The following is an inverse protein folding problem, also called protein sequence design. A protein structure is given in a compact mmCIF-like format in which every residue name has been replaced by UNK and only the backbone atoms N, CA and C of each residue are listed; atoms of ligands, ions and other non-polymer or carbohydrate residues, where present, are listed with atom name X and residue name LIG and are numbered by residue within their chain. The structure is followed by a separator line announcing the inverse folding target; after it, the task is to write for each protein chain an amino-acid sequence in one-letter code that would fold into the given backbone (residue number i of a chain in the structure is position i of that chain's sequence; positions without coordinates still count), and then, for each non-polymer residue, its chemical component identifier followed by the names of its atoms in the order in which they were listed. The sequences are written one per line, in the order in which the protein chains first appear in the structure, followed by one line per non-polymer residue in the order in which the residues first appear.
data_IF_296140312743
#
_entry.id   IF_296140312743
#
_cell.length_a   1.000
_cell.length_b   1.000
_cell.length_c   1.000
_cell.angle_alpha   90.00
_cell.angle_beta   90.00
_cell.angle_gamma   90.00
#
_symmetry.space_group_name_H-M   'P 1'
#
loop_
_entity.id
_entity.type
_entity.pdbx_description
1 polymer ?
#
# COMPACT_ATOMS: atom_id res chain seq x y z
N UNK A 1 34.11 1.28 -10.01
CA UNK A 1 33.32 0.38 -10.87
C UNK A 1 31.99 1.06 -10.20
N UNK A 2 30.43 1.30 -11.43
CA UNK A 2 29.46 2.15 -10.88
C UNK A 2 28.55 1.31 -10.86
N UNK A 3 28.07 0.76 -9.27
CA UNK A 3 27.26 0.07 -8.69
C UNK A 3 26.18 0.56 -9.50
N UNK A 4 25.53 -0.07 -10.60
CA UNK A 4 24.32 0.15 -11.13
C UNK A 4 23.33 -0.52 -9.87
N UNK A 5 22.64 0.36 -9.01
CA UNK A 5 21.60 0.06 -7.79
C UNK A 5 20.05 -0.23 -8.48
N UNK A 6 19.79 -1.37 -8.57
CA UNK A 6 18.53 -0.94 -9.25
C UNK A 6 17.49 -1.07 -8.56
N UNK A 7 15.78 -0.57 -8.98
CA UNK A 7 15.10 -0.33 -8.26
C UNK A 7 13.86 -1.20 -8.78
N UNK A 8 13.45 -2.84 -7.87
CA UNK A 8 12.28 -3.13 -8.37
C UNK A 8 10.87 -3.31 -8.42
N UNK A 9 10.35 -2.97 -9.27
CA UNK A 9 8.57 -3.07 -9.04
C UNK A 9 8.26 -4.69 -9.56
N UNK A 10 7.56 -5.42 -8.49
CA UNK A 10 6.95 -6.46 -8.93
C UNK A 10 5.48 -6.31 -9.30
N UNK A 11 5.00 -7.10 -10.08
CA UNK A 11 3.46 -6.82 -11.04
C UNK A 11 3.09 -7.81 -11.09
N UNK A 12 1.70 -9.01 -10.99
CA UNK A 12 0.95 -9.70 -10.98
C UNK A 12 0.58 -9.59 -12.57
N UNK A 13 0.87 -10.32 -13.39
CA UNK A 13 -0.06 -10.01 -15.03
C UNK A 13 -1.56 -10.83 -15.14
N UNK A 14 -0.63 -12.15 -13.63
CA UNK A 14 -2.54 -13.12 -13.51
C UNK A 14 -2.70 -12.73 -12.22
N UNK A 15 -3.55 -13.28 -11.73
CA UNK A 15 -4.00 -13.71 -10.03
C UNK A 15 -3.76 -15.69 -10.91
N UNK A 16 -2.70 -15.52 -9.75
CA UNK A 16 -1.72 -16.90 -9.68
C UNK A 16 -2.76 -17.85 -9.02
N UNK A 17 -2.96 -19.22 -9.83
CA UNK A 17 -4.06 -20.00 -8.87
C UNK A 17 -3.42 -20.76 -7.93
N UNK A 18 -4.36 -21.57 -7.16
CA UNK A 18 -3.61 -22.15 -5.81
C UNK A 18 -2.28 -23.02 -6.20
N UNK A 19 -1.86 -23.40 -7.12
CA UNK A 19 -1.07 -24.45 -7.11
C UNK A 19 0.46 -23.95 -8.12
N UNK A 20 -0.05 -22.81 -8.65
CA UNK A 20 0.96 -21.40 -8.69
C UNK A 20 1.59 -20.77 -8.13
N UNK A 21 0.83 -21.06 -6.41
CA UNK A 21 1.51 -19.88 -5.38
C UNK A 21 2.95 -20.12 -4.75
N UNK A 22 3.08 -21.40 -4.77
CA UNK A 22 4.50 -21.79 -4.41
C UNK A 22 5.97 -21.51 -5.01
N UNK A 23 5.72 -21.62 -6.44
CA UNK A 23 6.49 -21.21 -7.15
C UNK A 23 6.85 -19.86 -7.69
N UNK A 24 5.83 -19.13 -7.18
CA UNK A 24 5.94 -17.39 -7.44
C UNK A 24 6.96 -17.13 -5.71
N UNK A 25 6.10 -17.44 -4.90
CA UNK A 25 7.20 -17.21 -3.25
C UNK A 25 8.62 -17.49 -3.51
N UNK A 26 9.00 -18.93 -4.06
CA UNK A 26 10.49 -18.80 -4.41
C UNK A 26 10.85 -18.00 -5.53
N UNK A 27 10.16 -17.75 -6.47
CA UNK A 27 10.81 -16.56 -7.36
C UNK A 27 11.60 -15.05 -6.23
N UNK A 28 10.52 -15.07 -5.63
CA UNK A 28 10.60 -13.13 -4.93
C UNK A 28 11.56 -14.00 -3.86
N UNK A 29 11.86 -15.09 -3.00
CA UNK A 29 13.13 -15.31 -2.76
C UNK A 29 14.00 -15.60 -3.34
N UNK A 30 14.85 -15.75 -4.57
CA UNK A 30 15.50 -15.53 -5.62
C UNK A 30 15.73 -14.05 -5.55
N UNK A 31 14.88 -13.30 -5.70
CA UNK A 31 15.13 -11.99 -6.25
C UNK A 31 15.51 -11.16 -5.15
N UNK A 32 15.46 -11.41 -4.14
CA UNK A 32 15.95 -11.07 -2.48
C UNK A 32 17.16 -11.24 -2.43
N UNK A 33 17.61 -12.72 -2.93
CA UNK A 33 18.95 -12.54 -2.49
C UNK A 33 20.24 -12.64 -3.67
N UNK A 34 19.68 -11.51 -5.05
CA UNK A 34 20.30 -10.95 -5.82
C UNK A 34 20.77 -9.89 -5.34
N UNK A 35 22.02 -9.62 -5.25
CA UNK A 35 22.83 -8.50 -4.92
C UNK A 35 22.92 -7.29 -5.81
N UNK A 36 22.39 -7.78 -7.18
CA UNK A 36 21.94 -6.17 -7.52
C UNK A 36 20.87 -5.34 -7.35
N UNK A 37 19.97 -5.94 -6.78
CA UNK A 37 18.94 -5.54 -6.36
C UNK A 37 18.99 -4.82 -5.02
N UNK A 38 18.51 -3.30 -4.82
CA UNK A 38 18.39 -2.69 -3.63
C UNK A 38 16.95 -2.30 -2.97
N UNK A 39 15.85 -2.30 -3.68
CA UNK A 39 14.68 -2.20 -3.07
C UNK A 39 13.60 -3.09 -4.23
N UNK A 40 13.04 -3.62 -3.05
CA UNK A 40 11.43 -4.13 -3.77
C UNK A 40 10.22 -3.35 -3.63
N UNK A 41 9.27 -3.16 -4.24
CA UNK A 41 7.79 -2.67 -4.26
C UNK A 41 7.16 -3.63 -4.11
N UNK A 42 6.30 -4.17 -3.12
CA UNK A 42 5.10 -5.12 -3.18
C UNK A 42 4.01 -4.80 -3.77
N UNK A 43 3.30 -4.77 -4.92
CA UNK A 43 1.66 -3.83 -5.20
C UNK A 43 0.79 -5.16 -4.60
N UNK A 44 0.48 -4.79 -2.93
CA UNK A 44 -0.59 -5.66 -2.73
C UNK A 44 -1.69 -4.63 -2.39
N UNK A 45 -1.61 -3.70 -1.91
CA UNK A 45 -2.98 -2.75 -2.04
C UNK A 45 -3.46 -2.81 -2.64
N UNK A 46 -4.66 -3.26 -3.32
CA UNK A 46 -5.57 -3.32 -4.01
C UNK A 46 -6.79 -1.69 -3.81
N UNK A 47 -7.02 -1.81 -2.70
CA UNK A 47 -7.95 -0.61 -2.41
C UNK A 47 -7.60 0.26 -0.84
N UNK A 48 -7.35 1.90 -0.74
CA UNK A 48 -7.52 2.66 0.15
C UNK A 48 -8.75 2.01 1.08
N UNK A 49 -9.97 2.25 0.55
CA UNK A 49 -11.24 2.03 1.79
C UNK A 49 -11.77 0.32 0.97
N UNK A 50 -11.96 -0.66 1.70
CA UNK A 50 -12.48 -1.52 1.82
C UNK A 50 -13.83 -1.75 2.50
N UNK A 51 -14.80 -3.27 2.35
CA UNK A 51 -15.15 -3.46 3.62
C UNK A 51 -15.09 -3.41 5.02
N UNK A 52 -15.99 -2.53 5.68
CA UNK A 52 -15.50 -2.21 6.87
C UNK A 52 -14.19 -1.00 7.33
N UNK A 53 -14.58 0.25 6.09
CA UNK A 53 -13.54 0.88 5.85
C UNK A 53 -11.89 0.26 6.44
N UNK A 54 -11.85 -0.45 6.09
CA UNK A 54 -10.65 -0.88 5.90
C UNK A 54 -10.09 -1.23 4.70
N UNK A 55 -8.39 -0.97 4.46
CA UNK A 55 -7.69 -1.58 3.22
C UNK A 55 -7.97 -3.03 2.55
N UNK A 56 -8.15 -3.04 1.34
CA UNK A 56 -8.10 -4.27 0.43
C UNK A 56 -7.23 -4.80 -0.23
N UNK A 57 -7.26 -5.91 0.64
CA UNK A 57 -5.42 -6.90 -0.13
C UNK A 57 -5.47 -7.06 -1.69
N UNK A 58 -4.40 -7.29 -2.93
CA UNK A 58 -4.74 -7.91 -3.64
C UNK A 58 -4.42 -9.43 -3.32
N UNK A 59 -4.81 -10.43 -4.51
CA UNK A 59 -4.83 -11.87 -4.05
C UNK A 59 -3.25 -11.91 -4.78
N UNK A 60 -2.23 -11.90 -3.77
CA UNK A 60 -0.87 -12.47 -4.18
C UNK A 60 -0.28 -13.36 -4.00
N UNK A 61 0.96 -13.89 -4.08
CA UNK A 61 1.91 -15.34 -3.86
C UNK A 61 2.13 -15.16 -1.99
N UNK A 62 1.65 -16.09 -1.27
CA UNK A 62 1.42 -16.51 0.22
C UNK A 62 0.48 -15.56 1.20
N UNK A 63 -0.33 -14.51 -0.14
CA UNK A 63 -1.65 -14.22 0.97
C UNK A 63 -3.00 -15.26 0.89
N UNK A 64 -3.41 -15.74 1.22
CA UNK A 64 -4.59 -16.42 1.98
C UNK A 64 -6.26 -15.47 2.11
N UNK A 65 -6.93 -16.33 2.15
CA UNK A 65 -8.11 -15.91 2.83
C UNK A 65 -7.89 -15.60 4.30
N UNK A 66 -8.74 -14.13 4.71
CA UNK A 66 -8.66 -13.96 6.13
C UNK A 66 -9.63 -14.62 7.02
N UNK A 67 -8.64 -15.35 8.25
CA UNK A 67 -8.92 -15.41 9.17
C UNK A 67 -10.14 -15.53 9.80
N UNK A 68 -10.77 -16.31 10.50
CA UNK A 68 -12.41 -16.50 10.63
C UNK A 68 -12.78 -14.77 11.50
N UNK A 69 -11.74 -14.08 12.22
CA UNK A 69 -12.12 -13.04 12.90
C UNK A 69 -12.19 -11.98 12.05
N UNK A 70 -10.96 -11.70 10.78
CA UNK A 70 -10.26 -10.91 10.00
C UNK A 70 -11.46 -10.97 8.91
N UNK A 71 -12.54 -12.08 8.70
CA UNK A 71 -13.37 -12.51 7.88
C UNK A 71 -14.55 -11.54 7.95
N UNK A 72 -15.15 -11.19 9.46
CA UNK A 72 -16.07 -10.42 10.01
C UNK A 72 -15.77 -9.19 10.04
N UNK A 73 -14.64 -8.58 10.64
CA UNK A 73 -13.93 -7.33 10.51
C UNK A 73 -13.45 -6.46 9.44
N UNK A 74 -12.59 -7.21 8.65
CA UNK A 74 -12.15 -6.67 7.89
C UNK A 74 -11.73 -7.47 6.65
N UNK A 75 -12.52 -8.17 5.72
CA UNK A 75 -12.48 -9.14 4.75
C UNK A 75 -11.55 -9.02 3.49
N UNK A 76 -11.86 -7.87 3.42
CA UNK A 76 -10.51 -6.90 2.18
C UNK A 76 -9.18 -7.47 2.88
N UNK A 77 -8.88 -7.70 4.12
CA UNK A 77 -7.18 -7.61 5.02
C UNK A 77 -7.01 -9.34 4.66
N UNK A 78 -6.37 -9.80 3.72
CA UNK A 78 -5.98 -10.69 3.36
C UNK A 78 -4.20 -11.55 4.57
N UNK A 79 -4.63 -12.80 4.86
CA UNK A 79 -3.11 -13.15 6.08
C UNK A 79 -2.32 -13.70 4.75
N UNK A 80 -1.21 -12.29 4.78
CA UNK A 80 0.01 -12.61 3.53
C UNK A 80 0.97 -13.21 4.94
N UNK A 81 0.88 -13.86 5.74
CA UNK A 81 2.09 -13.96 7.18
C UNK A 81 3.32 -14.97 5.71
N UNK A 82 3.08 -15.87 5.18
CA UNK A 82 3.74 -16.42 4.10
C UNK A 82 4.60 -15.82 3.33
N UNK A 83 4.20 -14.06 2.58
CA UNK A 83 4.96 -13.48 2.07
C UNK A 83 5.67 -12.35 2.80
N UNK A 84 5.06 -12.39 4.49
CA UNK A 84 5.77 -11.67 5.15
C UNK A 84 7.22 -12.06 5.52
N UNK A 85 7.30 -13.62 5.83
CA UNK A 85 8.44 -14.27 5.68
C UNK A 85 9.72 -14.15 4.59
N UNK A 86 9.14 -13.95 3.33
CA UNK A 86 10.35 -13.71 2.30
C UNK A 86 10.53 -12.30 2.55
N UNK A 87 9.53 -11.42 2.76
CA UNK A 87 9.88 -10.03 3.25
C UNK A 87 11.33 -9.77 4.62
N UNK A 88 10.68 -10.70 5.50
CA UNK A 88 12.37 -10.67 6.16
C UNK A 88 13.57 -11.21 5.94
N UNK A 89 13.62 -12.16 5.29
CA UNK A 89 14.35 -12.44 4.08
C UNK A 89 14.92 -11.76 3.44
N UNK A 90 14.26 -11.00 2.68
CA UNK A 90 15.22 -9.70 1.81
C UNK A 90 15.66 -8.79 2.43
N UNK A 91 14.71 -8.45 3.84
CA UNK A 91 15.81 -7.48 4.90
C UNK A 91 16.27 -7.95 5.39
N UNK A 92 17.01 -9.03 5.64
CA UNK A 92 18.21 -9.83 6.23
C UNK A 92 19.41 -9.69 5.66
N UNK A 93 18.95 -9.74 4.33
CA UNK A 93 19.37 -9.68 2.87
C UNK A 93 20.42 -8.47 2.77
N UNK A 94 19.76 -7.42 2.98
CA UNK A 94 20.34 -5.72 3.22
C UNK A 94 19.39 -5.36 1.93
N UNK A 95 18.26 -5.65 1.82
CA UNK A 95 16.82 -4.80 0.66
C UNK A 95 15.96 -4.42 1.18
N UNK A 96 15.81 -3.59 0.82
CA UNK A 96 14.41 -2.65 1.06
C UNK A 96 13.09 -2.97 0.56
N UNK A 97 12.51 -3.42 1.49
CA UNK A 97 10.78 -3.82 0.71
C UNK A 97 10.34 -2.46 1.28
N UNK A 98 9.08 -2.31 0.10
CA UNK A 98 8.42 -1.01 0.34
C UNK A 98 6.98 -1.67 -0.29
N UNK A 99 5.69 -0.92 0.57
CA UNK A 99 4.79 -1.21 0.23
C UNK A 99 4.21 -0.09 -1.51
N UNK A 100 3.94 -0.63 -1.94
CA UNK A 100 3.11 0.11 -2.95
C UNK A 100 2.12 0.77 -2.82
N UNK A 101 1.34 2.14 -2.96
CA UNK A 101 0.09 2.74 -2.45
C UNK A 101 -0.29 3.56 -3.71
N UNK A 102 -0.66 3.46 -4.96
CA UNK A 102 -1.46 3.72 -6.21
C UNK A 102 -2.41 4.30 -5.67
N UNK A 103 -2.58 5.43 -6.33
CA UNK A 103 -3.81 6.59 -6.41
C UNK A 103 -4.25 6.38 -7.72
N UNK A 104 -5.81 6.14 -7.98
CA UNK A 104 -6.70 5.49 -9.33
C UNK A 104 -6.36 7.23 -9.98
N UNK A 105 -6.60 6.87 -11.50
CA UNK A 105 -6.50 8.00 -12.39
C UNK A 105 -7.62 8.61 -12.54
N UNK A 106 -8.18 9.79 -12.83
CA UNK A 106 -9.14 10.57 -13.27
C UNK A 106 -10.25 10.07 -13.76
N UNK A 107 -10.00 9.04 -14.70
CA UNK A 107 -11.00 8.13 -15.23
C UNK A 107 -11.78 7.25 -14.60
N UNK A 108 -11.36 6.89 -12.55
CA UNK A 108 -12.03 6.78 -11.96
C UNK A 108 -12.88 7.30 -10.99
N UNK A 109 -13.08 8.64 -11.68
CA UNK A 109 -13.94 9.61 -11.50
C UNK A 109 -14.72 10.69 -12.56
N UNK A 110 -14.95 9.98 -13.49
CA UNK A 110 -15.33 10.23 -14.90
C UNK A 110 -14.54 11.69 -15.36
N UNK A 111 -13.40 11.60 -14.94
CA UNK A 111 -12.37 12.79 -15.13
C UNK A 111 -12.83 13.89 -14.72
N UNK A 112 -13.19 13.97 -13.70
CA UNK A 112 -13.71 15.23 -12.57
C UNK A 112 -11.94 15.40 -11.86
N UNK A 113 -11.59 16.51 -12.33
CA UNK A 113 -10.43 16.58 -11.43
C UNK A 113 -10.54 17.53 -10.16
N UNK A 114 -11.46 18.07 -9.84
CA UNK A 114 -12.03 19.06 -8.69
C UNK A 114 -12.35 17.91 -7.35
N UNK A 115 -12.35 16.45 -7.69
CA UNK A 115 -13.17 15.58 -6.99
C UNK A 115 -12.31 15.31 -5.39
N UNK A 116 -13.65 15.33 -4.88
CA UNK A 116 -13.28 15.71 -3.29
C UNK A 116 -12.70 17.33 -2.52
N UNK A 117 -12.82 17.94 -3.44
CA UNK A 117 -12.57 19.46 -2.98
C UNK A 117 -13.63 20.28 -2.41
N UNK A 118 -13.69 20.21 -1.29
CA UNK A 118 -15.21 21.28 -0.59
C UNK A 118 -15.39 22.71 -1.05
N UNK A 119 -14.42 23.28 -1.74
CA UNK A 119 -14.79 24.09 -2.68
C UNK A 119 -15.45 24.33 -3.97
N UNK A 120 -15.60 23.10 -4.57
CA UNK A 120 -16.17 22.88 -5.81
C UNK A 120 -17.45 22.89 -5.53
N UNK A 121 -17.95 23.49 -6.86
CA UNK A 121 -19.60 23.53 -7.06
C UNK A 121 -19.98 22.08 -7.72
N UNK A 122 -19.50 21.54 -8.32
CA UNK A 122 -19.53 20.13 -8.59
C UNK A 122 -19.72 19.45 -7.12
N UNK A 123 -21.32 18.74 -6.89
CA UNK A 123 -21.60 18.54 -5.45
C UNK A 123 -20.17 17.04 -5.72
N UNK A 124 -19.38 17.23 -4.87
CA UNK A 124 -18.18 16.47 -4.23
C UNK A 124 -17.93 14.80 -4.79
N UNK A 125 -19.59 14.39 -4.76
CA UNK A 125 -19.68 12.97 -5.20
C UNK A 125 -20.38 13.17 -6.51
N UNK A 126 -20.87 13.93 -7.32
CA UNK A 126 -21.80 13.95 -8.35
C UNK A 126 -21.19 12.61 -9.68
N UNK A 127 -19.89 12.44 -9.87
CA UNK A 127 -19.74 11.43 -10.89
C UNK A 127 -19.42 10.05 -9.75
N UNK A 128 -19.40 10.04 -9.05
CA UNK A 128 -19.04 8.88 -8.40
C UNK A 128 -19.99 7.96 -8.17
N UNK A 129 -21.40 8.67 -7.36
CA UNK A 129 -22.71 8.15 -7.61
C UNK A 129 -23.64 7.57 -8.94
N UNK A 130 -23.13 8.46 -9.63
CA UNK A 130 -23.77 7.97 -11.02
C UNK A 130 -22.83 7.11 -11.92
N UNK A 131 -21.31 6.81 -11.41
CA UNK A 131 -20.76 5.44 -12.57
C UNK A 131 -21.09 4.10 -11.83
N UNK A 132 -22.77 3.25 -11.80
CA UNK A 132 -23.20 2.07 -12.18
C UNK A 132 -22.19 1.25 -13.18
N UNK A 133 -21.23 1.25 -12.83
CA UNK A 133 -20.51 0.22 -13.52
C UNK A 133 -21.66 -1.27 -14.23
N UNK A 134 -22.31 -0.73 -15.18
CA UNK A 134 -22.66 -3.07 -15.53
C UNK A 134 -21.67 -3.80 -15.25
N UNK A 135 -21.25 -4.90 -14.60
CA UNK A 135 -20.77 -5.94 -15.12
C UNK A 135 -21.65 -6.33 -16.36
N UNK A 136 -20.58 -7.88 -16.95
CA UNK A 136 -20.76 -8.08 -18.29
C UNK A 136 -21.85 -9.04 -18.14
N UNK A 137 -23.00 -9.10 -17.09
CA UNK A 137 -24.32 -9.94 -16.77
C UNK A 137 -25.02 -8.58 -16.55
N UNK A 138 -24.88 -7.71 -16.72
CA UNK A 138 -26.47 -6.35 -16.76
C UNK A 138 -26.48 -6.29 -14.85
N UNK A 139 -25.65 -6.81 -13.97
CA UNK A 139 -25.70 -6.33 -12.53
C UNK A 139 -25.33 -4.88 -12.91
N UNK A 140 -25.50 -4.34 -11.66
CA UNK A 140 -25.49 -3.24 -11.44
C UNK A 140 -24.59 -3.30 -10.17
N UNK A 141 -23.16 -3.31 -9.77
CA UNK A 141 -22.30 -3.32 -8.72
C UNK A 141 -22.59 -1.61 -8.55
N UNK A 142 -22.56 -1.50 -6.64
CA UNK A 142 -22.59 -0.73 -6.46
C UNK A 142 -20.77 0.13 -6.26
N UNK A 143 -20.89 1.45 -6.75
CA UNK A 143 -19.74 1.95 -6.63
C UNK A 143 -18.81 1.69 -5.85
N UNK A 144 -17.51 1.34 -6.13
CA UNK A 144 -16.10 1.32 -5.47
C UNK A 144 -15.36 2.60 -5.18
N UNK A 145 -15.12 2.58 -3.94
CA UNK A 145 -14.48 4.40 -4.00
C UNK A 145 -13.12 4.03 -4.50
N UNK A 146 -13.19 5.04 -5.60
CA UNK A 146 -11.69 5.22 -5.82
C UNK A 146 -10.45 5.53 -4.88
N UNK A 147 -9.26 4.82 -5.23
CA UNK A 147 -8.06 5.09 -4.33
C UNK A 147 -7.38 6.89 -4.38
N UNK A 148 -8.87 7.44 -3.88
CA UNK A 148 -8.43 9.17 -3.86
C UNK A 148 -9.12 9.48 -2.34
N UNK A 149 -9.04 10.54 -2.28
CA UNK A 149 -9.41 11.31 -1.03
C UNK A 149 -10.47 12.65 -1.06
N UNK A 150 -11.21 12.61 0.28
CA UNK A 150 -12.36 13.72 0.00
C UNK A 150 -12.31 13.94 1.69
N UNK A 151 -13.73 14.95 2.16
CA UNK A 151 -13.62 14.94 3.50
C UNK A 151 -13.93 14.10 4.57
N UNK A 152 -14.36 12.39 4.43
CA UNK A 152 -14.69 11.77 5.04
C UNK A 152 -13.43 10.73 5.26
N UNK A 153 -12.69 10.53 3.83
CA UNK A 153 -12.03 9.84 3.65
C UNK A 153 -10.40 10.64 3.31
N UNK A 154 -9.87 10.94 5.04
CA UNK A 154 -8.98 11.94 4.59
C UNK A 154 -7.06 11.13 4.80
N UNK A 155 -6.52 11.45 4.18
CA UNK A 155 -4.86 11.07 4.13
C UNK A 155 -4.55 10.47 5.29
N UNK A 156 -4.89 11.41 6.63
CA UNK A 156 -4.35 11.12 7.64
C UNK A 156 -4.93 9.59 8.83
N UNK A 157 -5.80 9.30 8.52
CA UNK A 157 -6.52 8.57 8.84
C UNK A 157 -5.91 7.18 7.97
N UNK A 158 -5.76 7.28 6.80
CA UNK A 158 -5.21 6.39 5.81
C UNK A 158 -3.76 6.00 5.89
N UNK A 159 -2.87 6.70 6.17
CA UNK A 159 -1.80 6.80 6.87
C UNK A 159 -1.33 5.96 8.06
N UNK A 160 -2.19 6.50 9.22
CA UNK A 160 -2.19 5.65 10.40
C UNK A 160 -2.80 4.33 10.37
N UNK A 161 -3.05 4.06 9.39
CA UNK A 161 -4.50 2.67 9.03
C UNK A 161 -3.12 1.99 8.79
N UNK A 162 -2.05 2.67 7.20
CA UNK A 162 -1.19 1.43 6.71
C UNK A 162 0.16 1.60 7.40
N UNK A 163 0.67 2.56 8.27
CA UNK A 163 1.62 2.30 9.30
C UNK A 163 1.39 1.28 10.78
N UNK A 164 -0.26 1.09 11.04
CA UNK A 164 -0.44 0.12 11.91
C UNK A 164 -0.44 -1.16 11.43
N UNK A 165 -1.11 -1.29 10.53
CA UNK A 165 -0.92 -3.03 9.90
C UNK A 165 0.76 -3.20 9.24
N UNK A 166 1.21 -2.05 8.67
CA UNK A 166 2.80 -2.41 7.98
C UNK A 166 4.03 -2.07 8.38
N UNK A 167 3.88 -0.71 9.22
CA UNK A 167 5.16 0.25 9.95
C UNK A 167 5.22 -0.62 11.12
N UNK A 168 6.35 0.22 11.93
CA UNK A 168 6.96 0.34 13.19
C UNK A 168 5.91 0.82 14.69
N UNK A 169 4.69 1.19 13.73
CA UNK A 169 3.39 1.65 14.83
C UNK A 169 2.64 0.87 15.81
N UNK A 170 3.19 0.09 16.92
CA UNK A 170 2.34 -0.86 17.43
C UNK A 170 0.55 0.25 17.82
N UNK A 171 0.70 1.08 17.55
CA UNK A 171 -0.05 2.09 18.27
C UNK A 171 -1.72 2.22 16.93
N UNK A 172 -2.24 0.93 17.38
CA UNK A 172 -3.67 0.79 16.92
C UNK A 172 -4.44 1.68 17.61
N UNK A 173 -4.85 2.58 17.32
CA UNK A 173 -5.55 3.95 17.69
C UNK A 173 -6.96 3.42 17.95
N UNK A 174 -8.03 4.04 18.87
CA UNK A 174 -9.15 3.49 19.38
C UNK A 174 -9.77 4.45 18.22
N UNK A 175 -9.69 5.29 17.86
CA UNK A 175 -10.54 6.25 16.62
C UNK A 175 -10.28 6.06 15.32
N UNK A 176 -9.33 4.92 14.96
CA UNK A 176 -9.57 4.22 13.69
C UNK A 176 -10.28 2.92 13.54
N UNK A 177 -11.29 2.93 14.74
CA UNK A 177 -12.63 1.90 14.63
C UNK A 177 -13.42 2.51 13.65
N UNK A 178 -13.90 1.62 12.37
CA UNK A 178 -15.18 1.83 11.81
C UNK A 178 -16.46 2.27 12.07
N UNK A 179 -16.58 1.42 13.32
CA UNK A 179 -17.42 0.80 14.35
C UNK A 179 -17.50 2.25 15.44
N UNK A 180 -17.18 3.40 15.30
CA UNK A 180 -17.28 4.81 16.30
C UNK A 180 -16.90 4.57 17.53
N UNK A 181 -16.63 5.48 18.43
CA UNK A 181 -15.57 5.79 19.68
C UNK A 181 -16.13 5.14 20.92
N UNK A 182 -17.80 4.31 20.75
CA UNK A 182 -18.57 3.76 21.25
C UNK A 182 -18.45 2.46 21.94
N UNK A 183 -17.26 1.93 20.99
CA UNK A 183 -16.71 0.03 21.00
C UNK A 183 -15.39 0.56 22.13
N UNK A 184 -15.63 0.21 24.12
CA UNK A 184 -14.86 -0.10 24.28
C UNK A 184 -13.41 -0.53 24.17
N UNK A 185 -12.56 -0.10 24.35
CA UNK A 185 -11.18 -0.21 24.18
C UNK A 185 -10.94 -1.64 25.78
N UNK A 186 -10.91 -2.83 25.63
CA UNK A 186 -10.27 -3.51 26.61
C UNK A 186 -8.78 -3.76 26.91
N UNK A 187 -8.70 -3.64 28.31
CA UNK A 187 -7.65 -3.67 28.41
C UNK A 187 -6.28 -4.51 28.15
N UNK A 188 -6.53 -5.51 27.26
CA UNK A 188 -6.06 -5.80 26.49
C UNK A 188 -6.26 -5.02 25.41
N UNK A 189 -4.91 -4.12 24.92
CA UNK A 189 -5.16 -3.30 23.39
C UNK A 189 -5.21 -4.49 22.60
N UNK A 190 -6.12 -3.60 21.81
CA UNK A 190 -6.43 -4.68 20.36
C UNK A 190 -5.99 -5.41 19.61
N UNK A 191 -5.87 -6.43 20.04
CA UNK A 191 -5.23 -7.44 19.16
C UNK A 191 -6.23 -7.94 18.14
N UNK A 192 -7.13 -7.89 17.58
CA UNK A 192 -7.90 -8.42 16.92
C UNK A 192 -7.74 -8.37 15.88
N UNK A 193 -6.90 -7.28 15.11
CA UNK A 193 -6.56 -7.78 13.37
C UNK A 193 -5.41 -8.27 13.97
N UNK A 194 -5.03 -9.36 13.36
CA UNK A 194 -3.24 -9.94 13.24
C UNK A 194 -2.83 -9.05 11.54
N UNK A 195 -1.70 -8.67 11.54
CA UNK A 195 -0.78 -7.95 10.66
C UNK A 195 -1.26 -8.74 9.75
N UNK A 196 -1.27 -7.89 8.32
CA UNK A 196 -1.37 -8.61 7.31
C UNK A 196 0.11 -9.64 6.73
N UNK A 197 1.10 -9.23 6.99
CA UNK A 197 2.66 -9.58 6.74
C UNK A 197 2.92 -10.83 7.95
N UNK A 198 2.14 -10.63 9.22
CA UNK A 198 2.35 -11.35 10.36
C UNK A 198 2.62 -10.32 11.32
N UNK A 199 2.57 -10.63 12.55
CA UNK A 199 3.13 -9.89 13.61
C UNK A 199 4.34 -8.91 13.95
N UNK A 200 5.33 -9.74 13.68
CA UNK A 200 6.60 -9.24 13.84
C UNK A 200 7.01 -8.62 12.33
N UNK A 201 6.48 -8.67 11.56
CA UNK A 201 7.15 -7.95 10.04
C UNK A 201 6.58 -6.31 9.63
N UNK A 202 8.28 -5.95 9.36
CA UNK A 202 7.48 -4.26 8.98
C UNK A 202 8.52 -3.92 7.96
N UNK A 203 7.46 -3.58 7.30
CA UNK A 203 7.91 -3.12 5.53
C UNK A 203 9.11 -1.99 5.83
N UNK A 204 10.36 -1.75 4.92
CA UNK A 204 10.94 -0.86 5.10
C UNK A 204 10.42 0.80 4.31
N UNK A 205 9.45 0.76 4.22
CA UNK A 205 8.38 2.33 3.56
C UNK A 205 7.26 2.22 2.96
N UNK A 206 7.40 3.12 2.40
CA UNK A 206 5.99 2.90 1.38
C UNK A 206 6.40 3.82 0.24
N UNK A 207 6.17 3.61 -1.48
CA UNK A 207 5.93 3.63 -2.62
C UNK A 207 4.56 4.57 -3.07
N UNK A 208 4.76 5.92 -2.69
CA UNK A 208 3.59 6.18 -2.77
C UNK A 208 3.53 6.85 -4.62
N UNK A 209 2.63 6.06 -5.39
CA UNK A 209 2.24 6.26 -6.67
C UNK A 209 1.05 7.49 -7.11
N UNK A 210 1.30 8.85 -7.69
CA UNK A 210 0.44 9.30 -8.04
C UNK A 210 0.08 9.63 -9.74
N UNK A 211 -1.29 9.41 -9.96
CA UNK A 211 -0.96 9.63 -11.49
C UNK A 211 -0.76 11.15 -12.25
N UNK A 212 0.01 11.04 -13.15
CA UNK A 212 0.58 13.19 -13.48
C UNK A 212 -0.60 13.97 -13.35
N UNK A 213 -1.75 13.51 -13.58
CA UNK A 213 -3.52 13.92 -13.98
C UNK A 213 -3.79 15.16 -12.49
N UNK A 214 -3.23 14.40 -11.42
CA UNK A 214 -3.59 14.99 -10.43
C UNK A 214 -2.53 16.04 -10.00
N UNK A 215 -1.67 16.09 -10.41
CA UNK A 215 -0.34 17.54 -10.53
C UNK A 215 -1.30 18.98 -10.69
N UNK A 216 -1.41 19.87 -9.73
CA UNK A 216 -2.18 21.41 -9.30
C UNK A 216 -3.20 21.51 -8.96
N UNK A 217 -4.19 20.18 -8.52
CA UNK A 217 -5.29 19.99 -8.15
C UNK A 217 -5.02 19.59 -6.98
N UNK A 218 -6.42 19.02 -6.37
CA UNK A 218 -6.87 19.06 -5.14
C UNK A 218 -6.33 17.47 -4.04
N UNK A 219 -6.22 16.32 -5.36
CA UNK A 219 -5.59 15.02 -5.01
C UNK A 219 -4.06 15.38 -5.06
N UNK A 220 -3.55 16.08 -5.58
CA UNK A 220 -1.82 16.38 -5.02
C UNK A 220 -1.90 16.69 -3.58
N UNK A 221 -2.10 17.98 -3.42
CA UNK A 221 -2.19 18.00 -2.29
C UNK A 221 -2.73 16.81 -0.59
N UNK A 222 -3.36 16.44 -1.28
CA UNK A 222 -4.33 15.28 -0.40
C UNK A 222 -2.68 13.90 -0.83
N UNK A 223 -2.47 14.02 -1.61
CA UNK A 223 -1.15 12.41 -1.32
C UNK A 223 -0.16 13.52 -0.90
N UNK A 224 0.12 14.50 -0.92
CA UNK A 224 1.26 15.14 -0.14
C UNK A 224 1.01 15.40 1.12
N UNK A 225 -0.20 15.61 1.82
CA UNK A 225 -0.59 15.17 3.56
C UNK A 225 -0.89 13.88 3.75
N UNK A 226 -0.46 12.34 2.71
CA UNK A 226 -0.63 11.62 2.81
C UNK A 226 0.93 10.82 3.26
N UNK A 227 1.58 11.50 2.19
CA UNK A 227 3.39 11.70 2.22
C UNK A 227 4.32 11.95 3.86
N UNK A 228 3.65 13.07 3.96
CA UNK A 228 4.48 13.98 4.99
C UNK A 228 3.49 12.84 6.15
N UNK A 229 2.39 12.29 6.17
CA UNK A 229 1.80 11.90 7.77
C UNK A 229 2.74 10.83 7.66
N UNK A 230 2.93 10.20 6.68
CA UNK A 230 3.71 8.57 6.96
C UNK A 230 4.91 9.14 7.30
N UNK A 231 5.67 9.82 6.68
CA UNK A 231 7.19 10.21 7.18
C UNK A 231 7.24 10.87 9.03
N UNK A 232 6.11 11.58 9.19
CA UNK A 232 5.75 11.95 10.78
C UNK A 232 5.99 10.43 11.45
N UNK A 233 4.86 9.35 10.95
CA UNK A 233 4.43 8.29 11.97
C UNK A 233 6.11 7.41 12.02
N UNK A 234 6.45 7.42 10.93
CA UNK A 234 7.54 6.82 11.10
C UNK A 234 9.04 7.57 12.12
N UNK A 235 9.13 9.05 11.75
CA UNK A 235 10.39 9.69 12.55
C UNK A 235 9.61 9.41 14.30
N UNK A 236 8.39 9.31 14.41
CA UNK A 236 7.59 9.08 15.90
C UNK A 236 8.07 7.42 16.25
N UNK A 237 8.05 6.72 15.68
CA UNK A 237 8.21 5.13 15.98
C UNK A 237 9.86 5.11 15.83
N UNK A 238 10.55 5.56 14.90
CA UNK A 238 12.21 5.65 15.47
C UNK A 238 12.34 6.13 16.49
N UNK A 239 12.11 7.28 16.39
CA UNK A 239 12.39 8.06 18.37
C UNK A 239 11.82 7.30 19.46
N UNK A 240 10.77 6.57 19.33
CA UNK A 240 10.12 5.59 20.46
C UNK A 240 10.68 4.51 20.58
N UNK A 241 11.62 3.97 19.71
CA UNK A 241 12.56 2.70 19.78
C UNK A 241 14.17 3.12 20.18
N UNK A 242 14.83 4.12 20.49
CA UNK A 242 15.60 4.38 21.13
C UNK A 242 16.58 4.60 19.49
N UNK A 243 15.97 5.08 18.53
CA UNK A 243 16.91 5.33 17.14
C UNK A 243 17.14 6.60 16.94
N UNK A 244 18.67 6.90 16.77
CA UNK A 244 19.35 7.85 16.59
C UNK A 244 19.57 8.69 15.26
N UNK A 245 19.18 9.38 14.44
CA UNK A 245 19.59 10.25 12.95
C UNK A 245 20.91 10.28 12.83
N UNK A 246 21.54 9.60 11.63
CA UNK A 246 23.02 9.29 11.31
C UNK A 246 23.42 7.78 12.88
N UNK A 247 22.85 7.08 13.31
CA UNK A 247 23.24 6.23 14.53
C UNK A 247 23.47 4.49 13.46
N UNK A 248 24.21 3.59 14.07
CA UNK A 248 24.20 2.13 13.73
C UNK A 248 22.72 1.56 13.66
N UNK A 249 22.88 1.55 11.93
CA UNK A 249 20.76 1.27 11.81
C UNK A 249 20.19 2.28 11.35
N UNK A 250 20.74 3.81 11.14
CA UNK A 250 20.52 4.50 10.18
C UNK A 250 20.15 4.50 8.75
N UNK A 251 19.48 3.76 7.87
CA UNK A 251 19.50 3.90 6.32
C UNK A 251 20.00 4.92 5.71
N UNK A 252 20.21 6.48 6.18
CA UNK A 252 20.48 7.44 5.44
C UNK A 252 19.37 8.97 5.83
N UNK A 253 19.12 9.26 4.95
CA UNK A 253 18.16 10.94 5.02
C UNK A 253 17.47 10.40 6.11
N UNK A 254 16.57 9.29 6.71
CA UNK A 254 15.17 9.28 7.42
C UNK A 254 15.24 7.88 7.76
N UNK A 255 15.88 7.50 8.61
CA UNK A 255 15.23 6.28 9.64
C UNK A 255 15.49 5.09 9.19
N UNK A 256 14.35 4.25 9.82
CA UNK A 256 13.87 2.82 9.17
C UNK A 256 13.46 2.59 7.64
N UNK A 257 12.38 3.25 7.94
CA UNK A 257 11.16 3.61 6.85
C UNK A 257 11.55 4.64 5.63
N UNK A 258 11.35 4.20 4.78
CA UNK A 258 11.53 5.36 3.59
C UNK A 258 10.10 5.45 2.81
N UNK A 259 9.81 6.47 2.74
CA UNK A 259 8.41 7.04 2.13
C UNK A 259 8.79 7.55 0.38
N UNK A 260 8.55 7.36 -0.37
CA UNK A 260 9.03 7.66 -1.72
C UNK A 260 7.71 8.38 -2.24
N UNK A 261 7.24 9.51 -3.33
CA UNK A 261 6.58 9.99 -3.83
C UNK A 261 6.92 10.18 -5.09
N UNK A 262 6.10 9.10 -6.30
CA UNK A 262 6.21 9.39 -7.29
C UNK A 262 5.47 9.58 -8.29
N UNK A 263 5.72 10.26 -9.02
CA UNK A 263 4.32 10.80 -10.27
C UNK A 263 4.66 9.56 -11.14
N UNK A 264 3.51 8.90 -11.65
CA UNK A 264 2.60 7.93 -12.08
C UNK A 264 2.29 8.87 -13.89
N UNK A 265 2.86 8.77 -14.88
CA UNK A 265 2.41 8.87 -16.07
C UNK A 265 1.59 8.01 -16.28
N UNK A 266 0.26 8.71 -17.22
CA UNK A 266 -0.74 7.98 -17.74
C UNK A 266 -0.46 6.58 -18.64
N UNK A 267 1.10 6.48 -18.82
CA UNK A 267 1.48 5.82 -19.58
C UNK A 267 2.78 4.67 -19.36
N UNK A 268 2.85 2.90 -18.66
CA UNK A 268 3.56 2.01 -18.76
C UNK A 268 4.87 2.38 -19.61
N UNK A 269 4.61 3.55 -21.01
CA UNK A 269 5.27 3.58 -21.75
C UNK A 269 6.56 4.43 -21.82
N UNK A 270 7.00 5.11 -20.59
CA UNK A 270 8.23 5.91 -20.32
C UNK A 270 8.70 6.20 -19.31
N UNK A 271 8.90 5.24 -17.78
CA UNK A 271 10.04 5.65 -17.39
C UNK A 271 10.90 4.55 -18.03
N UNK A 272 12.47 4.65 -17.67
CA UNK A 272 13.31 4.28 -18.34
C UNK A 272 13.21 2.73 -18.09
N UNK A 273 12.37 2.46 -17.94
CA UNK A 273 12.33 0.55 -17.28
C UNK A 273 13.39 0.08 -18.90
N UNK A 274 14.60 -0.31 -17.68
CA UNK A 274 15.68 -0.73 -18.37
C UNK A 274 15.25 -2.15 -18.90
N UNK A 275 14.68 -2.60 -18.69
CA UNK A 275 14.48 -3.98 -18.75
C UNK A 275 12.85 -4.44 -18.30
N UNK A 276 12.18 -4.93 -18.64
CA UNK A 276 11.18 -5.81 -18.18
C UNK A 276 11.54 -7.50 -18.10
N UNK A 277 11.75 -8.15 -17.38
CA UNK A 277 12.20 -9.53 -17.00
C UNK A 277 10.72 -10.23 -16.08
N UNK A 278 10.77 -11.57 -17.17
CA UNK A 278 9.53 -12.23 -16.72
C UNK A 278 10.27 -13.12 -15.99
N UNK A 279 9.77 -13.11 -14.35
CA UNK A 279 10.21 -14.49 -13.82
C UNK A 279 9.16 -14.94 -13.23
N UNK A 280 8.73 -16.43 -13.56
CA UNK A 280 8.22 -17.11 -12.84
C UNK A 280 6.67 -17.06 -12.65
N UNK A 281 5.74 -16.01 -13.29
CA UNK A 281 4.99 -15.43 -13.35
C UNK A 281 4.79 -13.81 -12.73
N UNK A 282 5.95 -13.45 -12.87
CA UNK A 282 5.76 -11.86 -12.19
C UNK A 282 6.27 -10.98 -13.44
N UNK A 283 6.02 -10.29 -13.71
CA UNK A 283 6.91 -8.95 -14.29
C UNK A 283 7.33 -8.27 -13.33
N UNK A 284 8.92 -7.81 -13.84
CA UNK A 284 9.97 -7.41 -12.91
C UNK A 284 10.62 -6.39 -13.98
N UNK A 285 9.99 -4.92 -13.02
CA UNK A 285 10.34 -3.86 -13.91
C UNK A 285 11.33 -3.60 -13.15
N UNK A 286 12.32 -3.27 -14.34
CA UNK A 286 14.24 -3.08 -13.47
C UNK A 286 14.08 -1.37 -13.90
N UNK A 287 13.97 -0.71 -13.44
CA UNK A 287 14.86 1.08 -13.22
C UNK A 287 16.01 1.40 -12.96
#
# INVERSE_FOLDING_TARGET
MPFNNQVVYISQTKQASIEERAPCLLALGSICRDPTVRQLTLPILDRFYGPSAYPSLFRFPGCLSPNGRQSLQAPGLLNCSALGTVVQTCQANGRRVLLSVKGDGPDAVDDELDFGDPNSDAAPWAGYNNSTSTNARGRKRAPLFPNLFDERHVPSAFALTLASLFGESATERADLRPLGPDTPAGDEGIKWVERPLGEEVVVDGFDVQVPREWQGTYQEGRFDALVQRLGELNDEAWTKSGGVKGGKGDLGVDGKGVVYQGWNKREVERRAVQRVVLVEGFEVLVE
#
